data_IF_962140895012
#
_entry.id   IF_962140895012
#
_cell.length_a   1.000
_cell.length_b   1.000
_cell.length_c   1.000
_cell.angle_alpha   90.00
_cell.angle_beta   90.00
_cell.angle_gamma   90.00
#
_symmetry.space_group_name_H-M   'P 1'
#
loop_
_entity.id
_entity.type
_entity.pdbx_description
1 polymer ?
#
# COMPACT_ATOMS: atom_id res chain seq x y z
N UNK A 1 -33.26 5.13 5.91
CA UNK A 1 -32.81 4.05 5.80
C UNK A 1 -33.48 3.07 4.80
N UNK A 2 -32.89 3.20 3.67
CA UNK A 2 -33.24 2.54 1.90
C UNK A 2 -32.14 1.70 2.23
N UNK A 3 -32.71 0.36 2.05
CA UNK A 3 -31.96 -0.98 1.46
C UNK A 3 -31.47 -0.94 0.38
N UNK A 4 -29.87 -0.59 0.81
CA UNK A 4 -28.48 -0.07 -0.64
C UNK A 4 -28.67 -2.18 -1.01
N UNK A 5 -29.16 -2.98 -0.07
CA UNK A 5 -28.75 -4.24 -0.44
C UNK A 5 -28.76 -4.74 -1.58
N UNK A 6 -28.73 -4.33 -2.80
CA UNK A 6 -28.54 -4.99 -4.33
C UNK A 6 -27.76 -3.60 -4.59
N UNK A 7 -26.73 -2.54 -4.78
CA UNK A 7 -26.93 -1.63 -5.80
C UNK A 7 -25.01 -2.55 -5.92
N UNK A 8 -25.21 -2.92 -7.15
CA UNK A 8 -23.95 -3.73 -7.82
C UNK A 8 -22.81 -2.28 -8.16
N UNK A 9 -23.29 -1.66 -8.98
CA UNK A 9 -22.47 -0.35 -9.43
C UNK A 9 -23.24 1.13 -8.69
N UNK A 10 -22.26 2.14 -8.37
CA UNK A 10 -22.26 2.89 -8.11
C UNK A 10 -21.06 3.98 -8.81
N UNK A 11 -21.93 5.15 -9.27
CA UNK A 11 -20.62 6.22 -10.39
C UNK A 11 -21.51 7.65 -9.99
N UNK A 12 -20.17 7.78 -9.77
CA UNK A 12 -20.66 9.85 -9.74
C UNK A 12 -19.35 10.28 -9.55
N UNK A 13 -19.64 11.94 -10.50
CA UNK A 13 -18.11 12.84 -10.00
C UNK A 13 -17.54 12.62 -8.59
N UNK A 14 -18.72 13.02 -7.53
CA UNK A 14 -18.02 12.96 -6.42
C UNK A 14 -18.91 12.44 -5.57
N UNK A 15 -18.31 11.20 -4.60
CA UNK A 15 -19.13 10.07 -4.27
C UNK A 15 -18.43 10.12 -2.67
N UNK A 16 -19.59 10.42 -1.80
CA UNK A 16 -19.76 9.80 -0.06
C UNK A 16 -20.08 8.16 -0.08
N UNK A 17 -19.37 7.29 0.26
CA UNK A 17 -19.80 6.49 0.45
C UNK A 17 -19.53 6.29 2.07
N UNK A 18 -20.81 6.18 2.39
CA UNK A 18 -21.15 5.95 4.08
C UNK A 18 -22.20 4.47 4.51
N UNK A 19 -22.04 3.86 5.80
CA UNK A 19 -23.10 3.02 6.13
C UNK A 19 -23.05 1.53 5.49
N UNK A 20 -22.74 0.42 5.75
CA UNK A 20 -22.14 -0.73 5.59
C UNK A 20 -22.75 -1.48 4.11
N UNK A 21 -22.14 -0.80 3.19
CA UNK A 21 -22.73 -1.20 1.83
C UNK A 21 -22.03 -2.29 1.45
N UNK A 22 -22.69 -2.71 0.60
CA UNK A 22 -22.09 -4.14 -0.11
C UNK A 22 -22.09 -4.12 -1.89
N UNK A 23 -21.20 -3.22 -2.15
CA UNK A 23 -21.15 -2.62 -3.73
C UNK A 23 -20.58 -3.75 -4.27
N UNK A 24 -20.62 -3.54 -5.46
CA UNK A 24 -19.52 -4.72 -6.23
C UNK A 24 -18.65 -4.08 -6.98
N UNK A 25 -18.93 -3.01 -7.94
CA UNK A 25 -18.37 -1.58 -8.43
C UNK A 25 -18.80 -0.40 -7.73
N UNK A 26 -17.41 0.80 -7.16
CA UNK A 26 -17.74 2.30 -6.92
C UNK A 26 -16.94 2.59 -8.25
N UNK A 27 -17.59 3.95 -8.56
CA UNK A 27 -16.33 4.46 -9.50
C UNK A 27 -16.59 5.82 -9.69
N UNK A 28 -15.66 6.82 -9.44
CA UNK A 28 -15.88 8.18 -9.34
C UNK A 28 -14.50 9.09 -9.53
N UNK A 29 -14.83 10.14 -9.79
CA UNK A 29 -13.78 10.80 -9.57
C UNK A 29 -12.75 11.12 -8.36
N UNK A 30 -13.64 12.05 -7.03
CA UNK A 30 -13.56 12.02 -5.98
C UNK A 30 -14.42 10.91 -5.33
N UNK A 31 -13.89 9.87 -4.82
CA UNK A 31 -14.45 9.39 -3.27
C UNK A 31 -14.26 9.39 -2.37
N UNK A 32 -14.71 9.50 -0.91
CA UNK A 32 -14.44 9.46 0.15
C UNK A 32 -15.88 8.14 0.81
N UNK A 33 -14.32 7.90 1.79
CA UNK A 33 -15.09 5.88 2.06
C UNK A 33 -14.85 6.19 3.76
N UNK A 34 -16.10 6.17 4.35
CA UNK A 34 -16.17 6.11 5.88
C UNK A 34 -17.25 5.21 6.74
N UNK A 35 -16.86 4.13 6.62
CA UNK A 35 -17.38 3.24 7.44
C UNK A 35 -17.07 1.67 7.10
N UNK A 36 -17.46 0.69 7.67
CA UNK A 36 -17.10 -0.99 7.29
C UNK A 36 -17.93 -1.29 5.88
N UNK A 37 -17.52 -1.09 4.61
CA UNK A 37 -17.99 -1.07 3.43
C UNK A 37 -16.80 -2.69 2.97
N UNK A 38 -18.05 -3.10 2.29
CA UNK A 38 -17.61 -4.73 1.13
C UNK A 38 -17.35 -4.66 -0.06
N UNK A 39 -16.42 -3.82 -0.94
CA UNK A 39 -16.21 -3.12 -2.00
C UNK A 39 -15.50 -4.33 -2.46
N UNK A 40 -15.58 -4.96 -4.07
CA UNK A 40 -14.78 -5.61 -4.64
C UNK A 40 -13.92 -4.65 -5.61
N UNK A 41 -14.14 -3.94 -6.42
CA UNK A 41 -13.73 -2.68 -7.02
C UNK A 41 -13.86 -1.18 -6.94
N UNK A 42 -12.97 -0.58 -6.81
CA UNK A 42 -13.47 0.74 -6.34
C UNK A 42 -12.10 1.80 -7.27
N UNK A 43 -12.06 2.49 -8.49
CA UNK A 43 -11.72 3.23 -9.15
C UNK A 43 -12.04 4.56 -9.16
N UNK A 44 -10.66 5.38 -9.06
CA UNK A 44 -11.11 6.88 -8.97
C UNK A 44 -9.99 7.81 -8.88
N UNK A 45 -10.14 8.95 -9.31
CA UNK A 45 -9.21 9.49 -9.53
C UNK A 45 -8.48 10.03 -7.96
N UNK A 46 -9.17 10.81 -6.92
CA UNK A 46 -9.12 11.48 -5.67
C UNK A 46 -9.73 9.97 -4.54
N UNK A 47 -9.06 8.95 -3.93
CA UNK A 47 -9.58 8.26 -2.86
C UNK A 47 -9.02 8.57 -1.47
N UNK A 48 -10.36 8.75 -0.63
CA UNK A 48 -9.65 9.24 0.84
C UNK A 48 -10.62 8.09 1.65
N UNK A 49 -9.63 6.99 2.31
CA UNK A 49 -10.43 5.76 2.45
C UNK A 49 -9.79 5.82 4.88
N UNK A 50 -11.11 5.65 5.46
CA UNK A 50 -11.12 5.97 6.74
C UNK A 50 -11.92 5.41 7.63
N UNK A 51 -11.61 4.37 7.42
CA UNK A 51 -12.50 3.21 8.10
C UNK A 51 -12.12 1.95 8.46
N UNK A 52 -12.74 0.62 8.40
CA UNK A 52 -11.92 -0.87 8.23
C UNK A 52 -12.64 -1.06 7.18
N UNK A 53 -12.35 -1.45 6.01
CA UNK A 53 -13.31 -1.31 4.92
C UNK A 53 -12.31 -3.24 4.50
N UNK A 54 -12.96 -3.70 3.50
CA UNK A 54 -13.16 -4.81 2.85
C UNK A 54 -12.91 -4.64 1.45
N UNK A 55 -11.67 -4.18 1.05
CA UNK A 55 -11.89 -3.92 -0.11
C UNK A 55 -10.81 -5.19 -1.23
N UNK A 56 -11.42 -5.15 -2.22
CA UNK A 56 -10.15 -6.50 -2.84
C UNK A 56 -9.16 -6.06 -4.02
N UNK A 57 -10.06 -4.59 -4.66
CA UNK A 57 -9.05 -3.97 -6.05
C UNK A 57 -9.55 -2.65 -5.55
N UNK A 58 -8.35 -1.80 -5.73
CA UNK A 58 -8.57 -0.23 -5.51
C UNK A 58 -7.54 0.28 -6.86
N UNK A 59 -7.46 1.13 -7.30
CA UNK A 59 -7.14 1.76 -7.99
C UNK A 59 -7.44 3.21 -8.12
N UNK A 60 -6.31 4.05 -8.13
CA UNK A 60 -6.57 5.75 -8.26
C UNK A 60 -5.34 6.42 -8.48
N UNK A 61 -5.63 7.67 -8.58
CA UNK A 61 -4.50 8.48 -8.86
C UNK A 61 -3.60 9.01 -7.83
N UNK A 62 -4.44 9.46 -6.39
CA UNK A 62 -4.34 10.22 -5.44
C UNK A 62 -5.40 8.85 -4.22
N UNK A 63 -4.24 8.59 -3.86
CA UNK A 63 -4.53 7.19 -2.69
C UNK A 63 -4.36 7.58 -1.44
N UNK A 64 -4.91 7.87 -0.33
CA UNK A 64 -4.93 8.19 1.40
C UNK A 64 -5.79 7.05 1.81
N UNK A 65 -5.09 6.21 2.51
CA UNK A 65 -5.58 5.18 3.55
C UNK A 65 -4.88 5.51 5.11
N UNK A 66 -5.99 5.65 6.12
CA UNK A 66 -5.81 6.08 7.01
C UNK A 66 -6.21 5.06 8.46
N UNK A 67 -6.88 3.97 8.38
CA UNK A 67 -7.30 3.38 8.75
C UNK A 67 -6.70 1.52 8.56
N UNK A 68 -7.12 0.34 9.59
CA UNK A 68 -6.66 -0.73 9.54
C UNK A 68 -7.98 -1.18 8.04
N UNK A 69 -7.68 -1.41 6.82
CA UNK A 69 -7.84 -1.50 5.56
C UNK A 69 -7.54 -3.41 5.84
N UNK A 70 -8.17 -4.10 5.22
CA UNK A 70 -7.44 -5.57 4.33
C UNK A 70 -8.27 -5.26 3.04
N UNK A 71 -7.17 -4.75 2.59
CA UNK A 71 -6.88 -4.42 0.88
C UNK A 71 -6.43 -5.69 0.68
N UNK A 72 -6.67 -5.94 -0.87
CA UNK A 72 -5.35 -7.18 -1.56
C UNK A 72 -4.70 -6.68 -2.77
N UNK A 73 -5.24 -5.93 -3.48
CA UNK A 73 -4.67 -5.00 -4.28
C UNK A 73 -4.97 -4.31 -4.44
N UNK A 74 -3.57 -2.94 -4.74
CA UNK A 74 -3.98 -1.19 -4.68
C UNK A 74 -2.85 -1.17 -5.69
N UNK A 75 -3.80 -0.02 -6.55
CA UNK A 75 -2.52 0.40 -7.31
C UNK A 75 -2.49 1.75 -7.42
N UNK A 76 -2.17 2.56 -8.12
CA UNK A 76 -2.10 4.46 -7.69
C UNK A 76 -0.50 4.80 -8.15
N UNK A 77 -1.00 6.16 -8.14
CA UNK A 77 0.27 6.71 -8.91
C UNK A 77 1.15 7.60 -7.78
N UNK A 78 0.00 8.16 -7.00
CA UNK A 78 0.64 8.32 -5.05
C UNK A 78 0.02 7.56 -4.20
N UNK A 79 0.70 7.12 -3.70
CA UNK A 79 -0.19 6.02 -2.34
C UNK A 79 0.19 6.35 -0.81
N UNK A 80 -0.56 6.90 -0.41
CA UNK A 80 0.00 7.39 1.40
C UNK A 80 -1.00 6.34 2.17
N UNK A 81 -0.22 5.53 2.96
CA UNK A 81 -0.90 3.96 3.84
C UNK A 81 -0.01 4.64 5.63
N UNK A 82 -1.03 4.63 6.10
CA UNK A 82 -0.92 5.41 7.37
C UNK A 82 -1.15 4.28 8.92
N UNK A 83 -1.40 3.37 8.27
CA UNK A 83 -2.07 2.14 9.35
C UNK A 83 -1.98 0.62 9.05
N UNK A 84 -1.85 -0.30 9.76
CA UNK A 84 -1.93 -1.72 9.37
C UNK A 84 -2.80 -2.70 9.13
N UNK A 85 -1.81 -2.74 7.71
CA UNK A 85 -2.39 -3.76 6.42
C UNK A 85 -1.79 -5.14 6.39
N UNK A 86 -2.88 -5.91 5.85
CA UNK A 86 -2.41 -7.28 5.29
C UNK A 86 -2.49 -7.25 4.18
N UNK A 87 -1.71 -6.76 3.33
CA UNK A 87 -1.53 -6.48 1.76
C UNK A 87 -1.30 -7.81 1.01
N UNK A 88 -1.59 -8.07 -0.45
CA UNK A 88 -0.83 -8.99 -1.08
C UNK A 88 -0.18 -7.87 -2.24
N UNK A 89 -0.83 -7.17 -2.88
CA UNK A 89 -0.14 -6.22 -3.65
C UNK A 89 -0.09 -5.24 -3.77
N UNK A 90 0.56 -4.47 -3.78
CA UNK A 90 0.59 -2.89 -3.94
C UNK A 90 1.24 -2.20 -4.96
N UNK A 91 1.30 -1.69 -5.98
CA UNK A 91 1.66 -0.70 -7.03
C UNK A 91 1.55 0.43 -6.80
N UNK A 92 2.56 1.57 -7.15
CA UNK A 92 2.56 2.98 -8.00
C UNK A 92 3.57 3.81 -7.96
N UNK A 93 3.80 4.76 -8.61
CA UNK A 93 4.93 5.41 -8.78
C UNK A 93 5.35 6.04 -7.62
N UNK A 94 4.29 7.05 -6.83
CA UNK A 94 5.29 7.40 -5.61
C UNK A 94 4.18 6.33 -4.01
N UNK A 95 4.93 5.71 -3.37
CA UNK A 95 4.60 4.74 -2.04
C UNK A 95 4.95 5.51 -0.93
N UNK A 96 4.44 5.98 0.44
CA UNK A 96 4.63 6.08 1.28
C UNK A 96 3.88 4.94 2.43
N UNK A 97 4.81 4.70 3.24
CA UNK A 97 4.23 3.69 4.04
C UNK A 97 4.43 4.27 5.61
N UNK A 98 4.00 4.09 6.82
CA UNK A 98 4.58 4.88 8.02
C UNK A 98 3.90 3.66 8.97
N UNK A 99 3.27 2.52 9.03
CA UNK A 99 2.93 1.91 10.20
C UNK A 99 3.09 0.65 10.00
N UNK A 100 3.01 -0.71 10.36
CA UNK A 100 3.71 -1.92 10.20
C UNK A 100 2.25 -3.04 9.69
N UNK A 101 2.67 -3.01 8.20
CA UNK A 101 2.46 -3.26 7.24
C UNK A 101 2.82 -5.30 7.04
N UNK A 102 1.83 -6.02 6.51
CA UNK A 102 2.60 -7.46 5.91
C UNK A 102 2.32 -7.25 4.49
N UNK A 103 3.06 -6.82 3.41
CA UNK A 103 3.04 -7.17 2.53
C UNK A 103 3.60 -8.52 1.59
N UNK A 104 3.14 -8.63 0.55
CA UNK A 104 3.52 -9.77 -0.57
C UNK A 104 4.87 -9.66 -1.41
N UNK A 105 3.95 -8.08 -2.10
CA UNK A 105 5.27 -7.70 -3.69
C UNK A 105 4.63 -6.22 -3.18
N UNK A 106 5.69 -5.35 -3.44
CA UNK A 106 5.09 -4.21 -3.35
C UNK A 106 6.06 -3.67 -4.49
N UNK A 107 5.69 -2.91 -5.69
CA UNK A 107 6.49 -2.61 -6.45
C UNK A 107 5.89 -0.69 -6.14
N UNK A 108 7.36 -0.26 -6.93
CA UNK A 108 7.28 1.03 -7.73
C UNK A 108 8.68 2.09 -8.17
N UNK A 109 8.41 3.27 -8.37
CA UNK A 109 9.37 4.48 -8.86
C UNK A 109 10.03 4.79 -7.01
N UNK A 110 9.50 5.08 -6.44
CA UNK A 110 10.18 5.90 -5.03
C UNK A 110 9.04 5.04 -4.19
N UNK A 111 9.65 4.64 -3.22
CA UNK A 111 9.45 3.51 -2.14
C UNK A 111 9.82 4.61 -1.04
N UNK A 112 8.71 4.61 -0.18
CA UNK A 112 9.51 5.10 1.09
C UNK A 112 8.88 4.31 2.32
N UNK A 113 9.60 3.89 3.63
CA UNK A 113 9.09 3.22 4.40
C UNK A 113 9.96 3.49 5.65
N UNK A 114 8.91 3.72 7.23
CA UNK A 114 8.88 4.53 8.20
C UNK A 114 8.82 3.89 9.41
N UNK A 115 8.02 2.54 9.75
CA UNK A 115 8.00 1.60 10.07
C UNK A 115 8.21 0.29 10.11
N UNK A 116 7.94 -0.27 10.84
CA UNK A 116 8.43 -2.03 11.17
C UNK A 116 7.10 -3.25 10.00
N UNK A 117 7.64 -3.36 8.94
CA UNK A 117 7.79 -4.01 7.41
C UNK A 117 7.80 -5.17 7.77
N UNK A 118 7.21 -6.04 6.89
CA UNK A 118 7.15 -7.71 6.66
C UNK A 118 6.96 -7.70 5.46
N UNK A 119 7.63 -7.64 4.67
CA UNK A 119 7.67 -7.58 3.17
C UNK A 119 8.34 -9.23 2.62
N UNK A 120 7.96 -9.44 1.60
CA UNK A 120 8.44 -10.77 0.59
C UNK A 120 8.89 -10.32 -0.60
N UNK A 121 8.95 -9.08 -1.37
CA UNK A 121 9.32 -8.96 -2.17
C UNK A 121 8.86 -7.39 -2.59
N UNK A 122 9.88 -6.45 -2.41
CA UNK A 122 9.88 -5.55 -3.13
C UNK A 122 10.60 -4.86 -4.09
N UNK A 123 10.35 -3.92 -5.20
CA UNK A 123 10.93 -3.81 -6.47
C UNK A 123 10.58 -2.26 -6.73
N UNK A 124 11.65 -1.49 -6.68
CA UNK A 124 11.87 -0.54 -7.38
C UNK A 124 13.05 0.32 -7.59
N UNK A 125 12.92 2.06 -7.53
CA UNK A 125 14.03 2.74 -8.43
C UNK A 125 14.75 3.36 -7.24
N UNK A 126 14.04 3.42 -6.75
CA UNK A 126 14.66 4.10 -5.55
C UNK A 126 13.77 4.07 -4.25
N UNK A 127 14.35 3.19 -3.16
CA UNK A 127 13.90 2.22 -1.46
C UNK A 127 14.73 3.26 -0.76
N UNK A 128 13.95 4.03 0.08
CA UNK A 128 14.51 4.33 1.10
C UNK A 128 13.55 3.48 2.73
N UNK A 129 14.39 3.09 3.59
CA UNK A 129 13.60 2.42 4.83
C UNK A 129 14.51 3.21 5.95
N UNK A 130 13.32 3.14 7.22
CA UNK A 130 14.15 4.22 8.38
C UNK A 130 13.85 3.24 9.67
N UNK A 131 12.87 2.38 9.57
CA UNK A 131 13.06 0.80 11.16
C UNK A 131 13.00 -0.13 10.32
N UNK A 132 12.62 -1.00 11.51
CA UNK A 132 13.47 -2.24 11.46
C UNK A 132 12.73 -3.24 10.69
N UNK A 133 12.79 -3.38 9.09
CA UNK A 133 12.31 -4.12 8.46
C UNK A 133 13.16 -5.42 8.21
N UNK A 134 11.92 -6.23 7.82
CA UNK A 134 12.10 -8.12 7.63
C UNK A 134 11.77 -8.30 6.37
N UNK A 135 12.73 -8.13 5.08
CA UNK A 135 12.20 -8.11 3.27
C UNK A 135 13.16 -9.47 3.51
N UNK A 136 12.56 -10.30 2.36
CA UNK A 136 13.15 -11.44 1.99
C UNK A 136 13.92 -11.13 0.54
N UNK A 137 13.29 -10.56 -0.15
CA UNK A 137 14.07 -10.13 -1.56
C UNK A 137 13.49 -8.61 -1.62
N UNK A 138 14.47 -7.67 -2.09
CA UNK A 138 14.98 -6.52 -2.32
C UNK A 138 15.73 -6.35 -3.70
N UNK A 139 15.10 -5.62 -5.02
CA UNK A 139 15.20 -5.34 -5.53
C UNK A 139 15.14 -3.66 -6.51
N UNK A 140 16.54 -3.00 -6.55
CA UNK A 140 16.47 -1.67 -6.68
C UNK A 140 17.56 -0.53 -7.15
N UNK A 141 17.11 -0.08 -7.71
CA UNK A 141 18.59 0.94 -8.08
C UNK A 141 19.24 1.26 -7.12
N UNK A 142 18.20 2.55 -6.20
CA UNK A 142 19.12 3.42 -5.38
C UNK A 142 18.19 2.89 -4.08
N UNK A 143 19.26 2.09 -2.77
CA UNK A 143 18.77 1.55 -1.90
C UNK A 143 19.38 2.09 -0.83
N UNK A 144 18.78 2.67 0.23
CA UNK A 144 19.10 3.51 1.46
C UNK A 144 18.10 3.13 3.02
N UNK A 145 19.35 2.23 3.48
CA UNK A 145 18.32 1.53 5.03
C UNK A 145 19.27 2.59 6.18
N UNK A 146 18.58 2.50 7.25
CA UNK A 146 18.75 3.80 8.14
C UNK A 146 19.21 2.89 9.69
N UNK A 147 18.22 1.27 9.72
CA UNK A 147 18.03 0.80 10.66
C UNK A 147 18.06 -0.70 10.53
N UNK A 148 18.05 -1.25 11.92
CA UNK A 148 18.52 -2.94 11.63
C UNK A 148 17.41 -3.84 10.62
N UNK A 149 17.91 -3.49 9.44
CA UNK A 149 17.08 -4.81 8.63
C UNK A 149 17.36 -5.85 9.12
N UNK A 150 16.61 -6.66 8.58
CA UNK A 150 17.01 -8.35 8.11
C UNK A 150 16.55 -8.92 7.28
N UNK A 151 17.73 -8.71 6.10
CA UNK A 151 17.80 -8.86 4.61
C UNK A 151 17.76 -10.51 4.26
N UNK A 152 17.26 -11.19 3.53
CA UNK A 152 17.71 -12.41 2.88
C UNK A 152 18.19 -12.31 1.61
N UNK A 153 17.89 -11.78 0.72
CA UNK A 153 18.72 -11.18 -0.45
C UNK A 153 17.99 -9.54 -0.66
N UNK A 154 19.38 -9.63 -1.81
CA UNK A 154 19.18 -8.06 -2.03
C UNK A 154 19.78 -7.69 -3.05
N UNK A 155 19.51 -7.16 -4.11
CA UNK A 155 20.23 -6.79 -5.63
C UNK A 155 19.86 -5.39 -5.43
N UNK A 156 21.16 -4.60 -6.11
CA UNK A 156 21.14 -2.97 -5.92
C UNK A 156 22.80 -2.30 -6.91
N UNK A 157 22.36 -1.19 -7.23
CA UNK A 157 23.14 -1.11 -7.89
C UNK A 157 24.20 0.53 -6.64
N UNK A 158 23.33 0.94 -6.24
CA UNK A 158 23.51 1.82 -5.43
C UNK A 158 22.92 1.56 -3.80
N UNK A 159 23.83 1.14 -2.94
CA UNK A 159 23.46 0.54 -1.60
C UNK A 159 24.29 1.29 -0.26
N UNK A 160 23.41 2.19 0.20
CA UNK A 160 23.61 2.55 1.86
C UNK A 160 22.83 1.86 2.79
N UNK A 161 23.86 1.44 3.90
CA UNK A 161 22.93 0.90 4.92
C UNK A 161 23.85 0.93 6.40
N UNK A 162 23.11 1.26 7.33
CA UNK A 162 23.85 1.96 8.34
C UNK A 162 24.68 0.52 9.34
N UNK A 163 25.40 0.89 10.48
CA UNK A 163 26.21 -0.16 11.28
C UNK A 163 25.71 -1.07 12.01
N UNK A 164 24.89 -1.65 11.65
CA UNK A 164 23.91 -2.52 12.43
C UNK A 164 22.90 -3.62 11.12
N UNK A 165 23.16 -3.51 10.02
CA UNK A 165 22.26 -4.25 8.97
C UNK A 165 22.84 -5.77 9.04
N UNK A 166 21.86 -6.71 8.94
CA UNK A 166 21.94 -7.86 8.66
C UNK A 166 22.38 -8.19 7.01
N UNK A 167 22.99 -8.11 6.58
CA UNK A 167 23.20 -8.30 5.01
C UNK A 167 23.16 -9.45 4.60
N UNK A 168 22.99 -10.31 3.54
CA UNK A 168 23.23 -11.72 3.29
C UNK A 168 24.76 -11.59 2.34
N UNK A 169 25.62 -12.95 2.26
CA UNK A 169 26.65 -13.12 1.86
C UNK A 169 26.14 -12.76 0.17
N UNK A 170 26.28 -11.93 -0.28
CA UNK A 170 26.19 -11.91 -1.79
C UNK A 170 27.33 -11.07 -2.34
N UNK A 171 28.12 -11.28 -3.56
CA UNK A 171 29.24 -10.24 -3.97
C UNK A 171 29.30 -8.99 -3.88
N UNK A 172 29.99 -8.60 -3.33
CA UNK A 172 30.33 -7.09 -3.59
C UNK A 172 30.73 -6.57 -4.76
#
# INVERSE_FOLDING_TARGET
MSDRDGLKHVEGYELQVSDRDRLKHVEGYELQMSDRDRLKHVEGYELQMSDRDRLKHVEGYELQVSDRDRLKHVEGYELQMSDRDRLKHVEGYELQMSDRDRLNHVEGCELQMSDRDRLKHVEGYELQMSDRDRLKHVEGYELQMSDRDSLKQVEGYELQASDRDSLPNGDR
#
